data_IF_400884731349
#
_entry.id   IF_400884731349
#
_cell.length_a   1.000
_cell.length_b   1.000
_cell.length_c   1.000
_cell.angle_alpha   90.00
_cell.angle_beta   90.00
_cell.angle_gamma   90.00
#
_symmetry.space_group_name_H-M   'P 1'
#
loop_
_entity.id
_entity.type
_entity.pdbx_description
1 polymer ?
#
# COMPACT_ATOMS: atom_id res chain seq x y z
N UNK A 1 6.11 -13.02 -8.99
CA UNK A 1 4.43 -12.64 -8.73
C UNK A 1 3.81 -11.45 -9.03
N UNK A 2 2.75 -11.78 -9.95
CA UNK A 2 1.76 -10.74 -9.87
C UNK A 2 1.19 -10.19 -8.68
N UNK A 3 1.02 -9.21 -9.16
CA UNK A 3 -0.06 -8.35 -7.51
C UNK A 3 -1.46 -9.24 -7.01
N UNK A 4 -2.49 -9.22 -7.80
CA UNK A 4 -3.72 -10.46 -8.08
C UNK A 4 -2.80 -11.65 -6.97
N UNK A 5 -2.27 -12.15 -7.47
CA UNK A 5 -1.67 -13.14 -6.53
C UNK A 5 -0.82 -12.80 -5.02
N UNK A 6 -0.48 -11.72 -4.75
CA UNK A 6 -0.15 -11.08 -3.48
C UNK A 6 -1.61 -11.27 -3.06
N UNK A 7 -2.37 -10.30 -3.20
CA UNK A 7 -3.44 -10.00 -2.85
C UNK A 7 -4.34 -11.77 -2.13
N UNK A 8 -4.51 -12.46 -3.02
CA UNK A 8 -4.93 -13.96 -3.20
C UNK A 8 -4.69 -14.66 -1.33
N UNK A 9 -3.26 -14.31 -1.39
CA UNK A 9 -1.90 -15.04 -0.51
C UNK A 9 -2.27 -13.94 0.62
N UNK A 10 -2.60 -12.94 0.35
CA UNK A 10 -2.79 -11.69 1.82
C UNK A 10 -3.94 -12.07 2.68
N UNK A 11 -5.16 -11.86 1.53
CA UNK A 11 -7.07 -11.66 2.21
C UNK A 11 -6.88 -13.23 3.22
N UNK A 12 -6.76 -13.62 3.32
CA UNK A 12 -6.96 -15.24 3.97
C UNK A 12 -5.99 -15.12 5.63
N UNK A 13 -5.35 -13.75 5.58
CA UNK A 13 -4.66 -13.74 6.75
C UNK A 13 -5.42 -12.30 7.26
N UNK A 14 -5.88 -11.42 6.86
CA UNK A 14 -6.86 -11.06 7.11
C UNK A 14 -8.42 -11.27 7.90
N UNK A 15 -8.36 -10.40 9.29
CA UNK A 15 -9.74 -11.13 9.85
C UNK A 15 -10.50 -9.82 9.86
N UNK A 16 -10.02 -8.62 10.83
CA UNK A 16 -10.54 -7.42 11.27
C UNK A 16 -10.10 -6.07 11.42
N UNK A 17 -8.65 -6.23 10.40
CA UNK A 17 -7.85 -5.27 10.17
C UNK A 17 -8.51 -4.55 9.46
N UNK A 18 -8.01 -3.02 9.48
CA UNK A 18 -8.46 -1.65 8.71
C UNK A 18 -7.69 -2.16 7.20
N UNK A 19 -8.20 -2.19 5.98
CA UNK A 19 -7.12 -2.00 4.91
C UNK A 19 -7.38 -0.69 4.47
N UNK A 20 -6.40 0.30 4.05
CA UNK A 20 -6.10 0.93 2.73
C UNK A 20 -5.42 1.08 1.77
N UNK A 21 -6.27 0.62 0.61
CA UNK A 21 -5.38 0.38 -0.78
C UNK A 21 -5.29 1.36 -1.47
N UNK A 22 -3.98 1.87 -2.25
CA UNK A 22 -3.95 2.75 -3.29
C UNK A 22 -4.92 2.76 -4.37
N UNK A 23 -5.00 3.62 -5.18
CA UNK A 23 -5.70 3.80 -6.16
C UNK A 23 -5.56 2.78 -7.53
N UNK A 24 -6.66 2.73 -8.41
CA UNK A 24 -6.65 2.46 -9.48
C UNK A 24 -6.35 0.56 -9.42
N UNK A 25 -5.69 0.06 -9.79
CA UNK A 25 -6.05 -1.51 -10.03
C UNK A 25 -5.62 -1.95 -8.79
N UNK A 26 -4.88 -2.07 -7.56
CA UNK A 26 -5.12 -2.17 -6.16
C UNK A 26 -6.57 -2.11 -5.89
N UNK A 27 -6.35 -1.66 -5.68
CA UNK A 27 -8.59 -1.05 -4.90
C UNK A 27 -9.34 -2.26 -5.98
N UNK A 28 -9.45 -1.84 -7.29
CA UNK A 28 -10.30 -2.82 -8.07
C UNK A 28 -10.16 -4.03 -7.55
N UNK A 29 -8.82 -4.67 -7.70
CA UNK A 29 -8.60 -6.28 -7.70
C UNK A 29 -9.29 -6.48 -6.10
N UNK A 30 -8.26 -5.47 -5.08
CA UNK A 30 -8.82 -5.90 -3.71
C UNK A 30 -10.53 -5.99 -3.61
N UNK A 31 -11.75 -5.26 -4.01
CA UNK A 31 -13.00 -4.93 -4.03
C UNK A 31 -13.21 -6.81 -4.88
N UNK A 32 -13.04 -6.76 -5.89
CA UNK A 32 -13.16 -8.08 -6.59
C UNK A 32 -12.94 -9.20 -6.17
N UNK A 33 -11.85 -9.32 -5.21
CA UNK A 33 -11.46 -10.04 -4.86
C UNK A 33 -12.30 -10.62 -3.09
N UNK A 34 -12.27 -9.46 -2.22
CA UNK A 34 -13.02 -9.42 -0.85
C UNK A 34 -13.16 -8.44 -0.89
N UNK A 35 -14.58 -7.83 -0.66
CA UNK A 35 -15.14 -6.72 -0.72
C UNK A 35 -15.30 -6.76 0.96
N UNK A 36 -14.47 -6.05 1.77
CA UNK A 36 -14.99 -5.74 3.01
C UNK A 36 -15.34 -4.30 3.96
N UNK A 37 -16.67 -4.11 4.58
CA UNK A 37 -16.12 -2.68 5.08
C UNK A 37 -15.56 -2.37 6.11
N UNK A 38 -14.33 -2.70 6.38
CA UNK A 38 -13.07 -2.81 6.77
C UNK A 38 -12.31 -2.42 5.47
N UNK A 39 -12.47 -2.36 4.55
CA UNK A 39 -11.87 -1.99 2.84
C UNK A 39 -11.84 -0.54 2.89
N UNK A 40 -11.12 0.31 2.79
CA UNK A 40 -10.48 1.77 1.67
C UNK A 40 -10.30 1.59 1.14
N UNK A 41 -10.85 2.02 -0.22
CA UNK A 41 -10.41 2.22 -2.06
C UNK A 41 -10.34 3.24 -1.94
N UNK A 42 -8.79 3.79 -1.94
CA UNK A 42 -8.60 5.09 -2.51
C UNK A 42 -9.10 5.40 -4.39
N UNK A 43 -9.55 6.24 -4.36
CA UNK A 43 -9.96 7.14 -5.97
C UNK A 43 -9.03 8.15 -6.44
N UNK A 44 -8.67 8.90 -5.56
CA UNK A 44 -7.35 9.59 -5.99
C UNK A 44 -6.30 9.89 -5.19
N UNK A 45 -5.31 10.40 -4.97
CA UNK A 45 -4.31 10.76 -4.20
C UNK A 45 -3.29 10.15 -4.14
N UNK A 46 -2.60 9.75 -5.53
CA UNK A 46 -1.56 8.48 -5.44
C UNK A 46 -0.36 9.40 -4.66
N UNK A 47 0.46 8.02 -4.12
CA UNK A 47 1.40 8.22 -2.96
C UNK A 47 1.20 8.60 -1.31
N UNK A 48 -0.64 8.62 -1.16
CA UNK A 48 -0.65 8.85 0.14
C UNK A 48 -1.65 7.49 1.00
N UNK A 49 -1.88 6.37 0.38
CA UNK A 49 -2.30 5.36 1.37
C UNK A 49 -1.37 4.87 2.60
N UNK A 50 0.10 5.23 2.24
CA UNK A 50 0.61 5.11 3.66
C UNK A 50 0.73 6.28 4.49
N UNK A 51 0.30 7.22 4.18
CA UNK A 51 0.14 7.92 5.49
C UNK A 51 -1.25 8.22 5.68
N UNK A 52 -2.28 7.93 4.96
CA UNK A 52 -3.85 7.69 5.37
C UNK A 52 -3.60 6.16 6.32
N UNK A 53 -2.94 5.37 5.94
CA UNK A 53 -2.90 4.01 7.15
C UNK A 53 -2.05 4.58 8.42
N UNK A 54 -0.91 5.72 8.01
CA UNK A 54 -0.46 5.61 9.29
C UNK A 54 -1.06 6.54 10.41
N UNK A 55 -2.25 7.52 9.81
CA UNK A 55 -2.79 8.36 10.90
C UNK A 55 -3.99 7.74 11.13
N UNK A 56 -4.42 6.79 10.66
CA UNK A 56 -5.63 6.09 11.02
C UNK A 56 -4.97 4.29 12.11
N UNK A 57 -3.92 4.29 11.87
CA UNK A 57 -3.46 3.62 13.13
C UNK A 57 -3.04 4.28 13.95
N UNK A 58 -2.77 5.20 14.23
CA UNK A 58 -2.19 6.11 15.33
C UNK A 58 -3.99 6.84 15.87
N UNK A 59 -4.54 6.54 15.46
CA UNK A 59 -6.00 7.03 15.54
C UNK A 59 -6.71 5.79 16.73
N UNK A 60 -6.50 5.07 16.37
CA UNK A 60 -7.06 3.55 16.62
C UNK A 60 -6.37 2.48 16.72
N UNK A 61 -6.86 1.74 18.41
CA UNK A 61 -6.01 0.56 18.03
C UNK A 61 -6.18 -0.76 17.27
N UNK A 62 -6.70 -1.01 16.62
CA UNK A 62 -6.90 -2.06 15.58
C UNK A 62 -5.56 -1.89 14.42
N UNK A 63 -5.16 -3.16 13.92
CA UNK A 63 -4.08 -3.33 12.92
C UNK A 63 -5.19 -2.36 11.81
N UNK A 64 -4.12 -1.84 10.67
CA UNK A 64 -4.08 -0.86 9.85
C UNK A 64 -2.98 -1.69 8.80
N UNK A 65 -3.54 -2.38 7.31
CA UNK A 65 -2.93 -2.81 6.40
C UNK A 65 -2.58 -1.86 5.20
N UNK A 66 -1.70 -0.60 4.97
CA UNK A 66 -1.64 0.21 3.65
C UNK A 66 -1.02 -0.58 2.48
N UNK A 67 -1.95 -1.28 1.64
CA UNK A 67 -1.37 -1.80 0.45
C UNK A 67 -0.89 -0.74 -0.64
N UNK A 68 0.23 -0.38 -1.32
CA UNK A 68 0.06 0.66 -1.92
C UNK A 68 1.48 0.08 -3.04
N UNK A 69 1.44 1.03 -4.33
CA UNK A 69 2.98 0.51 -5.65
C UNK A 69 3.74 0.71 -5.13
N UNK A 70 4.80 0.32 -5.88
CA UNK A 70 6.27 1.32 -5.36
C UNK A 70 6.33 2.77 -6.10
N UNK A 71 6.24 2.87 -7.56
CA UNK A 71 5.41 4.21 -8.19
C UNK A 71 4.79 5.00 -7.22
N UNK A 72 3.77 4.83 -6.31
CA UNK A 72 3.24 5.49 -5.34
C UNK A 72 3.49 6.10 -4.26
N UNK A 73 4.54 5.13 -3.89
CA UNK A 73 5.46 5.35 -2.33
C UNK A 73 6.45 6.30 -2.93
N UNK A 74 6.94 6.23 -4.50
CA UNK A 74 8.32 6.95 -5.03
C UNK A 74 7.59 8.39 -4.61
N UNK A 75 6.00 8.66 -4.87
CA UNK A 75 5.62 9.89 -5.07
C UNK A 75 5.69 10.30 -3.84
N UNK A 76 5.27 9.91 -2.47
CA UNK A 76 5.68 10.21 -1.40
C UNK A 76 6.69 9.62 -0.75
N UNK A 77 8.02 9.50 -0.98
CA UNK A 77 9.20 8.84 -0.59
C UNK A 77 9.49 9.22 0.94
N UNK A 78 8.85 10.21 1.65
CA UNK A 78 9.54 11.24 2.80
C UNK A 78 8.22 10.31 3.84
N UNK A 79 6.98 9.59 3.31
CA UNK A 79 6.59 9.21 4.56
C UNK A 79 6.59 7.90 5.35
N UNK A 80 7.81 7.04 4.23
CA UNK A 80 8.82 6.05 5.10
C UNK A 80 9.17 6.36 6.42
N UNK A 81 10.44 7.91 6.51
CA UNK A 81 10.99 8.65 7.55
C UNK A 81 9.97 8.35 8.58
N UNK A 82 8.95 8.95 8.57
CA UNK A 82 7.43 9.70 9.02
C UNK A 82 7.10 8.06 9.58
N UNK A 83 6.61 7.22 9.53
CA UNK A 83 6.72 5.66 9.73
C UNK A 83 7.52 5.42 10.53
N UNK A 84 8.72 5.17 10.40
CA UNK A 84 9.73 5.12 10.71
C UNK A 84 10.30 5.55 12.34
N UNK A 85 9.35 7.18 12.25
CA UNK A 85 9.74 7.86 13.54
C UNK A 85 8.25 7.52 14.62
N UNK A 86 7.15 7.39 13.97
CA UNK A 86 5.98 7.21 14.88
C UNK A 86 5.99 5.99 15.41
N UNK A 87 6.96 4.85 14.80
CA UNK A 87 6.33 3.59 15.60
C UNK A 87 5.35 2.54 16.26
N UNK A 88 4.34 3.17 15.09
CA UNK A 88 2.99 2.45 15.39
C UNK A 88 2.76 1.12 15.16
N UNK A 89 2.59 0.51 16.56
CA UNK A 89 3.15 -1.14 16.55
C UNK A 89 1.95 -1.67 15.71
N UNK A 90 0.39 -1.21 15.21
CA UNK A 90 -0.68 -1.92 14.49
C UNK A 90 -0.16 -1.25 13.29
N UNK A 91 0.29 -0.82 12.64
CA UNK A 91 0.70 -0.28 11.43
C UNK A 91 1.73 -1.38 10.39
N UNK A 92 1.51 -1.72 9.21
CA UNK A 92 1.84 -2.37 8.31
C UNK A 92 1.51 -1.74 7.14
N UNK A 93 3.16 -1.42 6.53
CA UNK A 93 2.88 -1.10 5.14
C UNK A 93 3.35 -2.29 4.12
N UNK A 94 2.77 -2.41 2.84
CA UNK A 94 2.79 -3.85 1.97
C UNK A 94 3.28 -3.14 0.87
N UNK A 95 4.17 -2.99 0.04
CA UNK A 95 4.86 -2.10 -0.76
C UNK A 95 4.94 -3.32 -2.04
N UNK A 96 4.01 -3.11 -3.20
CA UNK A 96 4.10 -4.07 -4.02
C UNK A 96 4.83 -3.82 -5.50
N UNK A 97 6.62 -4.23 -5.29
CA UNK A 97 6.98 -3.70 -6.27
C UNK A 97 7.14 -4.56 -7.51
N UNK A 98 6.59 -3.60 -8.83
CA UNK A 98 6.72 -4.47 -9.70
C UNK A 98 6.90 -3.48 -10.83
N UNK A 99 8.32 -2.56 -10.68
CA UNK A 99 9.19 -1.70 -11.52
C UNK A 99 8.76 -0.61 -12.05
N UNK A 100 6.89 -0.80 -12.79
CA UNK A 100 6.13 -0.08 -13.67
C UNK A 100 5.09 0.47 -12.81
N UNK A 101 5.01 1.53 -13.60
CA UNK A 101 3.27 2.50 -13.20
C UNK A 101 2.72 1.81 -14.57
N UNK A 102 2.09 0.45 -13.63
CA UNK A 102 1.13 -0.94 -14.76
C UNK A 102 -0.10 -0.03 -15.19
N UNK A 103 -1.11 0.71 -14.48
CA UNK A 103 -2.28 1.75 -14.71
C UNK A 103 -2.00 2.71 -15.91
N UNK A 104 -0.77 3.19 -16.66
CA UNK A 104 -0.70 4.21 -17.31
C UNK A 104 0.10 4.19 -18.48
N UNK A 105 0.46 2.92 -18.57
CA UNK A 105 1.73 2.24 -20.01
C UNK A 105 2.72 1.56 -19.64
N UNK A 106 2.53 1.15 -18.21
CA UNK A 106 4.17 0.46 -17.88
C UNK A 106 5.61 1.25 -17.74
N UNK A 107 5.13 2.31 -17.94
CA UNK A 107 6.39 3.59 -17.64
C UNK A 107 7.28 2.99 -16.82
N UNK A 108 8.79 2.52 -17.20
CA UNK A 108 9.47 2.26 -15.49
C UNK A 108 9.20 2.95 -14.56
N UNK A 109 9.48 2.72 -13.29
CA UNK A 109 9.66 3.54 -12.03
C UNK A 109 11.30 3.46 -11.57
N UNK A 110 11.40 4.56 -10.83
CA UNK A 110 12.93 4.17 -10.32
C UNK A 110 12.92 3.02 -9.48
N UNK A 111 11.80 2.46 -8.81
CA UNK A 111 12.32 1.48 -7.96
C UNK A 111 12.62 -0.18 -8.84
N UNK A 112 12.32 0.45 -10.49
CA UNK A 112 12.57 -0.96 -11.23
C UNK A 112 14.05 -0.53 -12.01
N UNK A 113 14.69 -0.02 -11.53
CA UNK A 113 16.05 1.12 -11.79
C UNK A 113 17.26 1.03 -10.73
N UNK A 114 17.08 1.80 -10.36
CA UNK A 114 18.56 1.64 -8.86
C UNK A 114 17.81 2.06 -7.86
N UNK A 115 16.79 2.38 -7.45
CA UNK A 115 16.55 2.80 -5.96
C UNK A 115 16.10 1.31 -5.59
N UNK A 116 16.43 0.96 -4.46
CA UNK A 116 15.84 -0.04 -3.61
C UNK A 116 14.98 0.57 -2.32
N UNK A 117 13.59 0.09 -2.76
CA UNK A 117 12.53 0.65 -1.46
C UNK A 117 13.11 -0.26 -0.43
N UNK A 118 13.60 -1.19 -0.36
CA UNK A 118 13.86 -2.08 0.86
C UNK A 118 14.45 -1.23 1.69
N UNK A 119 15.80 -0.97 0.91
CA UNK A 119 16.96 -0.43 1.47
C UNK A 119 16.34 1.41 1.94
N UNK A 120 15.68 1.93 1.64
CA UNK A 120 15.16 3.03 2.17
C UNK A 120 14.07 2.92 3.51
N UNK A 121 13.57 2.05 3.40
CA UNK A 121 12.37 1.45 4.51
C UNK A 121 12.79 0.86 5.64
#
# INVERSE_FOLDING_TARGET
MIRSDVLKTLIPLISDELVVTNIGLPSQELHLLDDQPTNFYMLGTMGLASSIGLGLALAQPKKVIAIDGDGSVLMNLGTLPTIANNQAPNFILLIIDNGSYGSTGDQTTYAGMKTSLADVA
#
